data_IF_241916962919
#
_entry.id   IF_241916962919
#
_cell.length_a   1.000
_cell.length_b   1.000
_cell.length_c   1.000
_cell.angle_alpha   90.00
_cell.angle_beta   90.00
_cell.angle_gamma   90.00
#
_symmetry.space_group_name_H-M   'P 1'
#
loop_
_entity.id
_entity.type
_entity.pdbx_description
1 polymer ?
#
# COMPACT_ATOMS: atom_id res chain seq x y z
N UNK A 1 -6.28 -22.46 3.25
CA UNK A 1 -7.17 -20.91 2.41
C UNK A 1 -7.34 -19.50 3.29
N UNK A 2 -7.23 -18.54 2.99
CA UNK A 2 -7.32 -17.18 3.87
C UNK A 2 -8.34 -16.96 3.84
N UNK A 3 -9.16 -16.56 4.84
CA UNK A 3 -10.57 -15.74 5.14
C UNK A 3 -10.27 -14.98 4.30
N UNK A 4 -11.42 -14.84 3.82
CA UNK A 4 -11.70 -13.18 3.26
C UNK A 4 -11.54 -12.21 3.43
N UNK A 5 -11.56 -11.63 5.06
CA UNK A 5 -10.91 -10.18 5.26
C UNK A 5 -9.24 -10.47 5.62
N UNK A 6 -9.12 -11.33 5.57
CA UNK A 6 -7.13 -11.56 5.47
C UNK A 6 -6.94 -10.77 3.71
N UNK A 7 -7.47 -11.84 3.35
CA UNK A 7 -7.39 -12.29 1.30
C UNK A 7 -7.66 -10.38 1.32
N UNK A 8 -8.56 -9.78 1.63
CA UNK A 8 -8.41 -8.32 0.88
C UNK A 8 -7.84 -7.84 2.09
N UNK A 9 -7.11 -8.01 2.87
CA UNK A 9 -6.17 -7.07 3.62
C UNK A 9 -4.73 -6.84 2.72
N UNK A 10 -4.31 -8.20 2.58
CA UNK A 10 -3.25 -8.41 1.26
C UNK A 10 -3.52 -8.24 0.45
N UNK A 11 -4.51 -8.50 -0.28
CA UNK A 11 -4.73 -7.52 -1.58
C UNK A 11 -4.47 -6.12 -1.67
N UNK A 12 -4.84 -5.31 -0.76
CA UNK A 12 -4.85 -4.12 -0.65
C UNK A 12 -3.51 -3.60 -0.72
N UNK A 13 -2.84 -4.74 0.47
CA UNK A 13 -1.99 -3.84 0.63
C UNK A 13 -0.82 -4.03 -0.68
N UNK A 14 -0.94 -5.19 -1.91
CA UNK A 14 -0.42 -5.25 -2.97
C UNK A 14 -0.50 -4.32 -3.52
N UNK A 15 -2.01 -4.09 -3.57
CA UNK A 15 -2.23 -3.01 -4.66
C UNK A 15 -1.58 -1.48 -4.33
N UNK A 16 -1.60 -1.27 -3.14
CA UNK A 16 -1.48 0.09 -2.55
C UNK A 16 0.69 -0.40 -2.60
N UNK A 17 1.13 -1.11 -2.32
CA UNK A 17 2.24 -1.21 -2.92
C UNK A 17 3.06 -1.08 -4.28
N UNK A 18 2.20 -1.42 -5.06
CA UNK A 18 2.47 -0.70 -6.63
C UNK A 18 2.36 -0.07 -6.81
N UNK A 19 1.17 0.95 -6.38
CA UNK A 19 0.51 1.98 -6.73
C UNK A 19 1.79 3.66 -6.27
N UNK A 20 2.92 2.83 -5.66
CA UNK A 20 3.86 3.81 -4.83
C UNK A 20 5.03 3.56 -6.03
N UNK A 21 5.25 2.69 -6.18
CA UNK A 21 6.02 2.15 -7.51
C UNK A 21 5.41 3.30 -9.04
N UNK A 22 4.53 2.92 -9.21
CA UNK A 22 3.63 3.98 -10.31
C UNK A 22 4.27 5.73 -9.22
N UNK A 23 4.08 6.19 -8.56
CA UNK A 23 4.07 7.06 -8.32
C UNK A 23 5.55 8.07 -8.39
N UNK A 24 5.89 6.89 -7.79
CA UNK A 24 7.76 6.96 -8.30
C UNK A 24 8.42 7.80 -10.02
N UNK A 25 7.98 7.01 -10.41
CA UNK A 25 7.55 6.70 -11.91
C UNK A 25 6.81 8.81 -12.59
N UNK A 26 5.84 8.83 -12.18
CA UNK A 26 4.65 9.94 -12.20
C UNK A 26 5.80 11.17 -11.76
N UNK A 27 6.20 10.89 -10.34
CA UNK A 27 7.33 12.40 -9.74
C UNK A 27 8.28 12.61 -10.95
N UNK A 28 8.89 11.77 -11.35
CA UNK A 28 10.09 11.98 -12.33
C UNK A 28 9.51 12.09 -13.69
N UNK A 29 8.60 11.83 -14.25
CA UNK A 29 8.03 12.41 -15.51
C UNK A 29 7.83 13.68 -15.40
N UNK A 30 7.15 13.83 -14.28
CA UNK A 30 6.18 15.47 -13.59
C UNK A 30 7.46 16.33 -13.92
N UNK A 31 8.82 15.63 -12.97
CA UNK A 31 10.15 16.87 -12.73
C UNK A 31 10.72 16.98 -14.37
N UNK A 32 10.47 16.08 -15.26
CA UNK A 32 11.14 15.92 -16.45
C UNK A 32 10.91 17.22 -17.58
N UNK A 33 9.05 17.15 -17.44
CA UNK A 33 8.48 17.70 -18.07
C UNK A 33 8.40 19.30 -17.63
N UNK A 34 8.80 19.60 -16.53
CA UNK A 34 9.04 20.66 -15.65
C UNK A 34 7.91 21.29 -15.20
N UNK A 35 7.33 20.31 -15.23
CA UNK A 35 5.64 20.15 -14.15
C UNK A 35 5.74 20.12 -12.73
N UNK A 36 6.17 21.47 -12.32
CA UNK A 36 6.33 20.96 -10.38
C UNK A 36 5.18 20.69 -9.64
N UNK A 37 4.01 21.57 -9.91
CA UNK A 37 2.78 21.36 -9.59
C UNK A 37 2.23 19.86 -9.55
N UNK A 38 2.62 19.09 -10.65
CA UNK A 38 2.40 17.73 -10.99
C UNK A 38 2.97 16.79 -9.94
N UNK A 39 4.44 17.23 -10.08
CA UNK A 39 4.93 16.64 -9.04
C UNK A 39 4.87 17.01 -7.67
N UNK A 40 4.20 17.72 -7.10
CA UNK A 40 3.86 18.01 -6.01
C UNK A 40 2.91 17.09 -5.12
N UNK A 41 1.82 17.15 -6.06
CA UNK A 41 0.73 16.59 -6.22
C UNK A 41 0.98 14.87 -6.21
N UNK A 42 1.90 14.55 -6.96
CA UNK A 42 1.95 12.95 -7.01
C UNK A 42 2.84 12.41 -5.47
N UNK A 43 3.49 13.64 -4.87
CA UNK A 43 4.35 13.32 -3.92
C UNK A 43 3.06 12.93 -2.21
N UNK A 44 2.14 14.08 -2.38
CA UNK A 44 0.96 14.12 -1.21
C UNK A 44 0.27 12.86 -1.49
N UNK A 45 0.35 12.67 -2.91
CA UNK A 45 -0.84 11.24 -3.01
C UNK A 45 0.07 10.12 -2.14
N UNK A 46 1.44 9.96 -2.67
CA UNK A 46 2.08 9.19 -2.15
C UNK A 46 2.45 9.24 -0.74
N UNK A 47 2.60 9.94 0.09
CA UNK A 47 2.34 10.44 1.23
C UNK A 47 1.03 9.68 2.00
N UNK A 48 0.17 9.92 1.58
CA UNK A 48 -1.11 9.29 2.08
C UNK A 48 -1.51 7.96 1.65
N UNK A 49 -0.82 7.64 0.64
CA UNK A 49 -1.23 6.10 0.28
C UNK A 49 0.15 5.19 1.22
N UNK A 50 0.94 5.36 1.46
CA UNK A 50 2.15 5.50 2.66
C UNK A 50 1.50 4.90 3.92
N UNK A 51 0.62 5.83 4.33
CA UNK A 51 -0.05 5.90 5.63
C UNK A 51 -1.18 4.77 5.98
N UNK A 52 -1.80 5.09 4.42
CA UNK A 52 -2.57 3.81 4.17
C UNK A 52 -2.58 2.44 4.62
N UNK A 53 -1.17 2.18 3.78
CA UNK A 53 -0.25 0.83 3.37
C UNK A 53 -0.20 0.46 4.59
N UNK A 54 0.69 1.84 5.51
CA UNK A 54 0.86 1.34 7.12
C UNK A 54 -0.25 0.71 8.11
N UNK A 55 -1.04 1.31 7.64
CA UNK A 55 -2.40 1.14 8.22
C UNK A 55 -2.63 -0.24 8.32
N UNK A 56 -2.94 -0.98 6.93
CA UNK A 56 -3.47 -2.55 6.09
C UNK A 56 -2.35 -3.02 7.03
N UNK A 57 -0.93 -2.92 6.78
CA UNK A 57 -0.01 -3.62 7.90
C UNK A 57 -0.23 -3.74 9.21
N UNK A 58 -0.52 -2.82 9.51
CA UNK A 58 -0.98 -3.07 11.28
C UNK A 58 -1.74 -4.25 11.34
N UNK A 59 -2.82 -3.40 10.78
CA UNK A 59 -3.97 -4.38 11.26
C UNK A 59 -3.53 -5.87 10.32
N UNK A 60 -3.42 -6.11 9.76
CA UNK A 60 -3.11 -7.87 8.99
C UNK A 60 -1.95 -8.14 10.64
N UNK A 61 -0.94 -7.28 10.80
CA UNK A 61 -0.25 -7.53 11.98
C UNK A 61 -1.17 -8.36 13.13
N UNK A 62 -2.15 -7.66 13.26
CA UNK A 62 -2.97 -7.51 14.37
C UNK A 62 -3.94 -9.20 14.45
N UNK A 63 -3.98 -9.30 13.14
CA UNK A 63 -4.84 -10.53 12.79
C UNK A 63 -4.62 -11.50 13.07
N UNK A 64 -2.91 -11.57 12.59
CA UNK A 64 -2.30 -12.81 12.30
C UNK A 64 -1.83 -12.65 14.60
N UNK A 65 -1.34 -11.40 15.18
CA UNK A 65 -1.43 -11.93 16.88
C UNK A 65 -2.74 -12.07 17.38
N UNK A 66 -4.03 -12.29 16.66
CA UNK A 66 -5.15 -12.51 17.82
C UNK A 66 -5.46 -13.98 17.16
N UNK A 67 -4.53 -14.55 16.05
CA UNK A 67 -5.23 -16.12 15.80
C UNK A 67 -6.04 -15.85 14.65
N UNK A 68 -6.31 -15.10 14.08
CA UNK A 68 -7.03 -14.79 12.82
C UNK A 68 -6.85 -15.60 11.72
N UNK A 69 -5.18 -14.97 11.62
CA UNK A 69 -4.63 -15.58 10.58
C UNK A 69 -3.60 -16.87 10.69
N UNK A 70 -4.08 -18.21 10.20
CA UNK A 70 -3.27 -19.32 10.71
C UNK A 70 -2.75 -20.10 9.99
N UNK A 71 -1.53 -20.30 10.28
CA UNK A 71 -0.49 -20.87 9.64
C UNK A 71 -0.22 -22.03 10.30
N UNK A 72 0.54 -22.95 9.20
CA UNK A 72 1.04 -23.79 8.73
C UNK A 72 -0.54 -24.73 9.02
N UNK A 73 -0.07 -26.21 8.56
CA UNK A 73 -0.90 -27.68 8.44
C UNK A 73 -1.07 -27.97 9.89
N UNK A 74 -2.60 -28.30 9.93
CA UNK A 74 -2.61 -29.42 10.82
C UNK A 74 -2.77 -30.34 10.54
#
# INVERSE_FOLDING_TARGET
>A
MLKNVNYNLLEETTELSKALYRYDTYIKDAEAAGCLECAELWRNMRRRQEQDLNGFLQHFKKHVDTGLVEFGTK
#
